data_IF_358932374811
#
_entry.id   IF_358932374811
#
_cell.length_a   1.000
_cell.length_b   1.000
_cell.length_c   1.000
_cell.angle_alpha   90.00
_cell.angle_beta   90.00
_cell.angle_gamma   90.00
#
_symmetry.space_group_name_H-M   'P 1'
#
loop_
_entity.id
_entity.type
_entity.pdbx_description
1 polymer ?
#
# COMPACT_ATOMS: atom_id res chain seq x y z
N UNK A 1 -7.78 -0.66 -2.86
CA UNK A 1 -5.97 -0.35 -3.34
C UNK A 1 -5.92 -2.24 -4.49
N UNK A 2 -5.11 -3.29 -3.07
CA UNK A 2 -5.08 -4.19 -3.31
C UNK A 2 -5.83 -5.22 -2.30
N UNK A 3 -5.33 -6.70 -2.35
CA UNK A 3 -5.32 -8.12 -1.74
C UNK A 3 -4.67 -8.90 -1.93
N UNK A 4 -4.78 -9.68 -1.03
CA UNK A 4 -3.52 -10.86 -1.42
C UNK A 4 -4.20 -11.77 -0.48
N UNK A 5 -4.01 -13.29 -1.32
CA UNK A 5 -4.33 -14.12 -0.54
C UNK A 5 -3.58 -15.73 -1.01
N UNK A 6 -3.52 -16.68 0.11
CA UNK A 6 -3.20 -17.98 -1.02
C UNK A 6 -3.77 -18.34 -1.90
N UNK A 7 -5.27 -18.73 -1.54
CA UNK A 7 -5.59 -19.09 -2.71
C UNK A 7 -6.49 -18.53 -4.15
N UNK A 8 -6.42 -17.07 -4.34
CA UNK A 8 -6.77 -16.42 -5.37
C UNK A 8 -5.80 -15.54 -5.47
N UNK A 9 -4.26 -15.64 -4.82
CA UNK A 9 -3.44 -14.98 -5.18
C UNK A 9 -3.36 -13.11 -4.88
N UNK A 10 -2.89 -12.07 -5.76
CA UNK A 10 -2.61 -10.87 -5.85
C UNK A 10 -4.57 -10.07 -6.64
N UNK A 11 -4.90 -9.46 -6.35
CA UNK A 11 -5.72 -8.83 -6.24
C UNK A 11 -5.28 -7.25 -6.33
N UNK A 12 -5.46 -6.28 -7.44
CA UNK A 12 -5.36 -4.89 -7.45
C UNK A 12 -6.46 -4.19 -7.97
N UNK A 13 -6.85 -3.11 -7.53
CA UNK A 13 -8.44 -2.35 -8.05
C UNK A 13 -7.73 -1.72 -9.16
N UNK A 14 -8.44 -1.52 -9.96
CA UNK A 14 -8.26 -0.60 -11.25
C UNK A 14 -7.49 0.40 -11.44
N UNK A 15 -8.22 1.34 -10.67
CA UNK A 15 -7.15 2.76 -10.22
C UNK A 15 -5.84 2.74 -9.72
N UNK A 16 -5.62 1.22 -9.09
CA UNK A 16 -4.03 1.18 -8.72
C UNK A 16 -3.50 0.43 -9.74
N UNK A 17 -4.01 -0.30 -10.39
CA UNK A 17 -3.32 -1.46 -11.50
C UNK A 17 -2.71 -0.62 -12.22
N UNK A 18 -0.87 -1.16 -12.65
CA UNK A 18 0.37 -0.69 -12.70
C UNK A 18 0.91 0.81 -11.69
N UNK A 19 -0.36 1.38 -11.10
CA UNK A 19 0.44 2.12 -10.13
C UNK A 19 1.46 1.42 -8.84
N UNK A 20 0.61 0.60 -8.28
CA UNK A 20 0.50 -0.58 -6.92
C UNK A 20 1.18 -1.86 -7.23
N UNK A 21 2.21 -2.38 -6.79
CA UNK A 21 2.59 -3.28 -6.82
C UNK A 21 3.10 -4.11 -5.29
N UNK A 22 3.40 -5.44 -5.09
CA UNK A 22 3.67 -6.36 -4.03
C UNK A 22 4.69 -6.39 -4.01
N UNK A 23 5.61 -5.98 -3.23
CA UNK A 23 6.83 -6.18 -2.39
C UNK A 23 6.95 -7.14 -1.36
N UNK A 24 6.50 -7.27 -0.65
CA UNK A 24 6.34 -8.94 0.27
C UNK A 24 4.67 -9.45 0.36
N UNK A 25 4.93 -10.61 0.50
CA UNK A 25 3.73 -11.30 0.36
C UNK A 25 3.38 -12.00 0.93
N UNK A 26 3.15 -11.90 2.63
CA UNK A 26 3.08 -13.08 3.32
C UNK A 26 1.75 -12.73 4.34
N UNK A 27 0.84 -13.53 5.30
CA UNK A 27 -0.05 -13.62 5.84
C UNK A 27 -0.04 -12.80 7.11
N UNK A 28 1.16 -12.54 6.92
CA UNK A 28 1.90 -11.77 8.44
C UNK A 28 2.64 -10.60 8.24
N UNK A 29 2.98 -10.72 7.07
CA UNK A 29 3.79 -9.10 6.41
C UNK A 29 3.32 -9.04 4.95
N UNK A 30 3.01 -7.92 4.98
CA UNK A 30 2.70 -7.62 2.94
C UNK A 30 3.22 -6.20 3.33
N UNK A 31 3.73 -6.01 2.15
CA UNK A 31 4.27 -4.56 1.80
C UNK A 31 4.12 -4.66 0.36
N UNK A 32 3.83 -3.22 -0.33
CA UNK A 32 3.42 -3.09 -1.29
C UNK A 32 4.34 -1.61 -1.54
N UNK A 33 4.60 -1.27 -2.83
CA UNK A 33 5.07 0.18 -3.41
C UNK A 33 4.74 0.16 -4.37
N UNK A 34 3.71 1.87 -3.96
CA UNK A 34 3.01 2.84 -4.81
C UNK A 34 3.84 3.84 -5.72
N UNK A 35 3.87 3.96 -6.92
CA UNK A 35 4.92 4.62 -7.65
C UNK A 35 4.08 5.55 -8.60
N UNK A 36 4.43 6.68 -8.77
CA UNK A 36 3.80 7.57 -9.40
C UNK A 36 2.29 8.08 -8.61
N UNK A 37 3.57 8.62 -7.23
CA UNK A 37 2.77 8.85 -6.08
C UNK A 37 2.26 10.50 -6.56
N UNK A 38 1.30 11.08 -6.67
CA UNK A 38 0.32 12.29 -6.27
C UNK A 38 -0.53 12.73 -5.54
N UNK A 39 -0.69 14.13 -5.39
CA UNK A 39 -1.53 14.78 -4.21
C UNK A 39 -2.55 14.01 -4.28
N UNK A 40 -3.36 13.52 -5.39
CA UNK A 40 -4.99 13.02 -5.36
C UNK A 40 -4.49 11.62 -4.43
N UNK A 41 -3.33 11.10 -4.21
CA UNK A 41 -3.14 9.44 -3.62
C UNK A 41 -2.77 9.98 -2.00
N UNK A 42 -2.76 11.10 -1.93
CA UNK A 42 -2.65 11.72 0.13
C UNK A 42 -3.74 11.54 0.28
N UNK A 43 -3.69 10.50 1.58
CA UNK A 43 -4.84 10.39 2.61
C UNK A 43 -4.09 8.82 3.82
N UNK A 44 -4.96 8.71 4.36
CA UNK A 44 -5.17 8.01 4.92
C UNK A 44 -5.57 6.45 4.37
N UNK A 45 -4.41 5.39 4.90
CA UNK A 45 -4.73 4.06 4.46
C UNK A 45 -4.88 3.21 5.59
N UNK A 46 -5.58 2.10 5.46
CA UNK A 46 -5.89 0.81 5.98
C UNK A 46 -5.26 -0.42 5.80
N UNK A 47 -4.36 -0.89 6.17
CA UNK A 47 -3.99 -2.60 6.22
C UNK A 47 -5.14 -3.39 6.97
N UNK A 48 -5.34 -4.39 6.30
CA UNK A 48 -6.42 -5.65 7.55
C UNK A 48 -5.97 -6.83 6.88
N UNK A 49 -5.72 -7.84 8.16
CA UNK A 49 -5.03 -8.72 7.49
C UNK A 49 -6.58 -9.28 9.18
N UNK A 50 -6.99 -10.65 7.68
CA UNK A 50 -8.08 -11.36 8.53
C UNK A 50 -8.14 -12.62 8.57
N UNK A 51 -7.76 -12.88 10.31
CA UNK A 51 -7.52 -13.72 10.80
C UNK A 51 -8.67 -14.48 11.23
N UNK A 52 -9.16 -16.22 11.09
CA UNK A 52 -10.17 -16.72 11.61
C UNK A 52 -9.61 -17.51 12.63
N UNK A 53 -9.99 -17.44 14.09
CA UNK A 53 -11.92 -16.49 14.59
C UNK A 53 -11.34 -15.72 14.97
N UNK A 54 -10.30 -15.03 15.40
CA UNK A 54 -9.56 -13.71 15.83
C UNK A 54 -10.56 -12.45 15.64
N UNK A 55 -10.88 -12.36 13.78
CA UNK A 55 -11.59 -10.97 13.20
C UNK A 55 -10.15 -10.85 12.42
N UNK A 56 -10.34 -9.62 11.76
CA UNK A 56 -9.42 -8.58 11.21
C UNK A 56 -8.79 -7.77 11.71
N UNK A 57 -7.27 -7.92 12.24
CA UNK A 57 -6.02 -7.23 12.22
C UNK A 57 -5.97 -5.74 11.59
N UNK A 58 -6.48 -4.75 11.95
CA UNK A 58 -6.08 -3.50 11.08
C UNK A 58 -5.23 -2.27 11.97
N UNK A 59 -4.52 -1.61 10.38
CA UNK A 59 -3.48 -0.64 10.58
C UNK A 59 -3.92 0.33 9.90
N UNK A 60 -3.80 1.47 10.78
CA UNK A 60 -3.75 2.70 9.64
C UNK A 60 -2.43 3.37 9.33
N UNK A 61 -2.15 3.98 8.37
CA UNK A 61 -1.03 5.07 7.99
C UNK A 61 -1.26 5.89 7.33
N UNK A 62 -0.75 7.28 7.70
CA UNK A 62 -1.27 8.42 6.46
C UNK A 62 -0.28 8.53 5.17
N UNK A 63 -0.33 8.87 4.12
CA UNK A 63 0.67 9.25 3.08
C UNK A 63 -0.02 10.23 2.82
N UNK A 64 1.39 11.27 3.14
CA UNK A 64 1.50 13.00 2.64
C UNK A 64 2.63 12.90 1.63
N UNK A 65 2.34 14.19 0.94
CA UNK A 65 2.73 13.78 -0.29
C UNK A 65 3.27 15.63 -0.07
N UNK A 66 4.86 15.71 -0.39
CA UNK A 66 5.66 16.74 -0.16
C UNK A 66 6.17 17.17 -1.79
N UNK A 67 5.98 18.51 -1.87
CA UNK A 67 6.65 18.95 -3.12
C UNK A 67 7.67 19.62 -3.29
N UNK A 68 9.07 19.06 -3.63
CA UNK A 68 10.12 19.90 -3.72
C UNK A 68 10.39 21.26 -4.47
N UNK A 69 10.02 22.29 -4.02
CA UNK A 69 10.04 23.66 -4.26
C UNK A 69 11.36 24.42 -5.21
N UNK A 70 12.44 22.87 -5.63
CA UNK A 70 13.63 23.35 -6.37
C UNK A 70 14.01 23.33 -7.21
N UNK A 71 13.27 22.46 -8.10
CA UNK A 71 13.58 22.32 -9.74
C UNK A 71 12.08 20.94 -9.47
N UNK A 72 11.81 22.03 -10.89
CA UNK A 72 10.54 20.97 -11.94
C UNK A 72 10.86 19.82 -12.23
N UNK A 73 10.75 19.06 -11.43
CA UNK A 73 11.25 17.82 -12.04
C UNK A 73 9.94 16.29 -11.56
N UNK A 74 8.90 16.29 -12.49
CA UNK A 74 8.11 15.18 -12.33
C UNK A 74 8.99 13.98 -12.11
N UNK A 75 9.53 13.75 -10.93
CA UNK A 75 10.26 12.58 -10.34
C UNK A 75 8.61 11.83 -9.82
N UNK A 76 8.39 10.89 -10.47
CA UNK A 76 7.46 9.92 -9.88
C UNK A 76 8.32 9.47 -8.50
N UNK A 77 7.86 10.46 -7.57
CA UNK A 77 8.14 9.57 -5.91
C UNK A 77 7.66 7.93 -5.84
N UNK A 78 8.28 7.50 -5.50
CA UNK A 78 7.93 5.74 -4.60
C UNK A 78 7.76 5.66 -3.69
N UNK A 79 6.63 5.62 -3.01
CA UNK A 79 6.81 5.09 -1.44
C UNK A 79 6.32 4.09 -1.16
N UNK A 80 7.28 3.09 -0.49
CA UNK A 80 6.89 2.58 -0.40
C UNK A 80 6.28 1.67 1.23
N UNK A 81 5.09 1.31 1.23
CA UNK A 81 4.30 0.70 2.53
C UNK A 81 4.56 -0.42 2.91
N UNK A 82 5.23 -0.86 3.95
CA UNK A 82 5.40 -2.03 4.61
C UNK A 82 4.51 -1.85 5.68
N UNK A 83 3.21 -3.05 5.40
CA UNK A 83 2.08 -3.29 7.12
C UNK A 83 2.88 -4.68 7.45
N UNK A 84 3.02 -4.96 8.40
CA UNK A 84 3.01 -6.34 9.36
C UNK A 84 2.37 -6.55 10.24
N UNK A 85 1.85 -7.72 10.52
CA UNK A 85 0.91 -8.23 11.48
C UNK A 85 1.87 -8.45 12.77
N UNK A 86 2.63 -7.03 13.55
CA UNK A 86 3.40 -7.21 14.63
C UNK A 86 2.20 -6.94 15.66
N UNK A 87 2.78 -7.87 16.82
CA UNK A 87 1.95 -8.13 18.14
C UNK A 87 2.20 -7.15 18.69
#
# INVERSE_FOLDING_TARGET
>A
LATFSKQFGEQVNEPYRGKLSFTEKSLNSSSITLRNVTWEDEGCYVCAFNVFPEGSKRKQFCLTVQGNSGYLSHIPSSSDVTCSDKP
#
